data_IF_620419781259
#
_entry.id   IF_620419781259
#
_cell.length_a   1.000
_cell.length_b   1.000
_cell.length_c   1.000
_cell.angle_alpha   90.00
_cell.angle_beta   90.00
_cell.angle_gamma   90.00
#
_symmetry.space_group_name_H-M   'P 1'
#
loop_
_entity.id
_entity.type
_entity.pdbx_description
1 polymer ?
#
# COMPACT_ATOMS: atom_id res chain seq x y z
N UNK A 1 11.01 5.65 2.71
CA UNK A 1 11.09 6.63 3.59
C UNK A 1 9.70 6.83 4.18
N UNK A 2 10.43 6.67 6.01
CA UNK A 2 9.10 6.09 6.72
C UNK A 2 8.60 7.80 7.10
N UNK A 3 7.35 8.39 6.84
CA UNK A 3 6.79 9.25 7.56
C UNK A 3 5.99 8.50 9.13
N UNK A 4 6.49 9.48 9.51
CA UNK A 4 5.67 9.09 11.49
C UNK A 4 4.63 9.32 11.50
N UNK A 5 3.55 8.19 11.90
CA UNK A 5 2.35 8.16 12.09
C UNK A 5 1.02 9.04 12.03
N UNK A 6 2.34 10.51 13.07
CA UNK A 6 1.57 11.06 13.24
C UNK A 6 1.58 12.25 12.50
N UNK A 7 2.60 12.29 11.13
CA UNK A 7 2.68 13.37 10.09
C UNK A 7 1.55 12.46 8.86
N UNK A 8 1.35 11.43 8.78
CA UNK A 8 0.88 10.82 7.98
C UNK A 8 -0.95 11.26 8.37
N UNK A 9 -1.06 10.96 9.56
CA UNK A 9 -2.91 11.11 10.01
C UNK A 9 -3.27 12.83 9.93
N UNK A 10 -2.38 13.71 9.67
CA UNK A 10 -2.30 15.12 9.17
C UNK A 10 -2.79 15.24 7.82
N UNK A 11 -2.09 14.89 6.80
CA UNK A 11 -2.91 14.51 5.29
C UNK A 11 -3.96 14.56 5.03
N UNK A 12 -4.41 15.27 3.98
CA UNK A 12 -6.25 14.91 3.35
C UNK A 12 -5.91 13.12 3.37
N UNK A 13 -6.60 12.50 3.45
CA UNK A 13 -6.86 11.26 2.90
C UNK A 13 -6.95 10.89 1.54
N UNK A 14 -6.63 11.63 0.60
CA UNK A 14 -6.23 11.08 -0.17
C UNK A 14 -4.61 10.91 -0.39
N UNK A 15 -3.91 12.01 0.01
CA UNK A 15 -2.50 11.82 0.54
C UNK A 15 -2.20 10.89 1.10
N UNK A 16 -2.36 10.50 2.07
CA UNK A 16 -2.46 9.34 2.86
C UNK A 16 -2.51 7.97 2.44
N UNK A 17 -3.33 7.92 1.50
CA UNK A 17 -3.60 6.64 0.84
C UNK A 17 -2.51 6.88 -0.38
N UNK A 18 -1.98 7.23 -0.87
CA UNK A 18 -0.74 8.16 -2.20
C UNK A 18 0.33 6.94 -1.15
N UNK A 19 0.24 7.33 0.14
CA UNK A 19 1.53 7.36 0.63
C UNK A 19 1.73 5.44 1.12
N UNK A 20 0.66 5.52 2.02
CA UNK A 20 0.71 3.95 2.53
C UNK A 20 0.71 3.00 0.91
N UNK A 21 -0.06 3.18 -0.15
CA UNK A 21 0.08 2.76 -1.49
C UNK A 21 1.35 2.36 -1.90
N UNK A 22 2.35 3.63 -1.89
CA UNK A 22 3.39 3.57 -2.31
C UNK A 22 4.56 3.08 -1.33
N UNK A 23 4.40 2.56 -0.08
CA UNK A 23 5.15 2.07 1.00
C UNK A 23 4.84 0.42 0.74
N UNK A 24 3.79 0.32 0.14
CA UNK A 24 3.05 -1.24 0.22
C UNK A 24 3.92 -1.82 -1.05
N UNK A 25 3.64 -0.73 -2.14
CA UNK A 25 4.56 -0.66 -3.37
C UNK A 25 6.13 -1.12 -3.13
N UNK A 26 6.86 0.04 -2.31
CA UNK A 26 8.42 -0.83 -2.25
C UNK A 26 8.69 -1.43 -1.60
N UNK A 27 7.80 -1.75 -0.26
CA UNK A 27 8.17 -3.17 0.32
C UNK A 27 8.12 -4.34 -0.51
N UNK A 28 6.89 -4.68 -1.46
CA UNK A 28 6.84 -6.06 -1.98
C UNK A 28 7.76 -5.90 -3.17
N UNK A 29 8.12 -4.88 -4.08
CA UNK A 29 9.29 -4.61 -5.12
C UNK A 29 10.70 -4.85 -3.86
N UNK A 30 11.08 -4.23 -3.27
CA UNK A 30 12.51 -5.15 -2.13
C UNK A 30 12.16 -6.61 -1.75
N UNK A 31 11.22 -6.89 -1.79
CA UNK A 31 10.98 -8.46 -1.06
C UNK A 31 10.97 -9.44 -2.29
N UNK A 32 10.47 -8.90 -3.71
CA UNK A 32 10.05 -9.93 -4.50
C UNK A 32 10.55 -9.69 -5.88
N UNK A 33 11.86 -8.12 -6.35
CA UNK A 33 12.15 -7.91 -7.38
C UNK A 33 11.12 -7.46 -8.19
N UNK A 34 11.31 -7.27 -9.28
CA UNK A 34 10.42 -6.63 -10.52
C UNK A 34 9.17 -7.85 -10.76
N UNK A 35 7.82 -6.74 -11.16
CA UNK A 35 6.55 -7.36 -11.06
C UNK A 35 7.08 -8.33 -12.42
N UNK A 36 7.23 -8.24 -13.36
CA UNK A 36 7.50 -9.21 -14.47
C UNK A 36 8.18 -10.59 -14.36
N UNK A 37 8.26 -10.78 -12.58
CA UNK A 37 8.82 -12.57 -12.44
C UNK A 37 8.11 -12.70 -11.12
N UNK A 38 7.20 -12.07 -11.30
CA UNK A 38 6.18 -12.55 -9.61
C UNK A 38 5.12 -13.72 -10.09
N UNK A 39 5.22 -14.57 -9.10
CA UNK A 39 4.19 -15.70 -9.09
C UNK A 39 3.35 -15.21 -8.91
N UNK A 40 2.08 -16.48 -9.63
CA UNK A 40 0.27 -15.82 -9.41
C UNK A 40 0.35 -15.27 -7.75
N UNK A 41 0.64 -16.40 -7.12
CA UNK A 41 0.71 -16.31 -5.24
C UNK A 41 0.59 -14.66 -4.38
N UNK A 42 2.50 -14.12 -5.23
CA UNK A 42 2.81 -12.63 -5.44
C UNK A 42 1.99 -11.80 -6.01
N UNK A 43 1.46 -11.70 -6.67
CA UNK A 43 0.44 -11.03 -7.13
C UNK A 43 -0.72 -10.57 -6.44
N UNK A 44 -1.66 -12.07 -6.50
CA UNK A 44 -2.82 -11.85 -4.87
C UNK A 44 -2.47 -11.50 -4.10
N UNK A 45 -1.18 -11.69 -3.71
CA UNK A 45 -0.79 -10.81 -1.96
C UNK A 45 -0.37 -9.81 -2.18
N UNK A 46 0.22 -9.19 -3.45
CA UNK A 46 0.24 -7.89 -3.49
C UNK A 46 -1.33 -7.15 -3.74
N UNK A 47 -2.24 -7.27 -4.49
CA UNK A 47 -3.81 -7.02 -4.92
C UNK A 47 -4.64 -7.12 -3.85
N UNK A 48 -4.10 -7.95 -2.47
CA UNK A 48 -4.82 -8.15 -1.09
C UNK A 48 -4.27 -7.00 -0.33
N UNK A 49 -3.06 -6.16 -0.40
CA UNK A 49 -2.35 -5.44 0.30
C UNK A 49 -2.93 -4.17 -0.51
N UNK A 50 -2.96 -3.69 -1.60
CA UNK A 50 -3.97 -2.35 -2.08
C UNK A 50 -5.16 -2.83 -1.69
N UNK A 51 -5.84 -3.63 -1.72
CA UNK A 51 -7.33 -3.68 -1.54
C UNK A 51 -7.20 -2.88 0.01
N UNK A 52 -6.68 -4.05 1.12
CA UNK A 52 -6.99 -3.04 2.51
C UNK A 52 -6.83 -2.13 2.74
N UNK A 53 -5.72 -1.36 1.80
CA UNK A 53 -5.22 0.30 2.10
C UNK A 53 -7.01 0.70 1.67
N UNK A 54 -7.62 0.54 0.76
CA UNK A 54 -8.66 1.09 -0.08
C UNK A 54 -9.63 0.85 1.03
N UNK A 55 -9.73 -0.26 1.55
CA UNK A 55 -11.09 -0.54 2.33
C UNK A 55 -10.89 0.18 4.21
N UNK A 56 -9.79 0.69 4.14
CA UNK A 56 -9.63 1.75 5.80
C UNK A 56 -9.93 2.78 5.28
N UNK A 57 -10.17 3.84 4.56
CA UNK A 57 -10.56 4.99 3.88
C UNK A 57 -11.69 5.15 3.76
N UNK A 58 -12.46 3.93 3.09
CA UNK A 58 -13.84 3.90 2.94
C UNK A 58 -15.14 3.79 4.02
N UNK A 59 -15.64 4.87 3.72
CA UNK A 59 -16.99 5.16 5.31
C UNK A 59 -17.30 3.29 5.72
N UNK A 60 -17.63 3.69 6.74
CA UNK A 60 -18.74 2.03 7.07
C UNK A 60 -20.59 2.01 6.08
N UNK A 61 -20.58 0.85 6.04
CA UNK A 61 -21.90 0.98 4.96
C UNK A 61 -22.64 1.31 5.62
#
# INVERSE_FOLDING_TARGET
MTLDSLHLAALPPADQIQVELADVDERVHIQHGPDDSWLDGTWRAYDAAINDVWAQYQPPP
#
